data_IF_494484378026
#
_entry.id   IF_494484378026
#
_cell.length_a   1.000
_cell.length_b   1.000
_cell.length_c   1.000
_cell.angle_alpha   90.00
_cell.angle_beta   90.00
_cell.angle_gamma   90.00
#
_symmetry.space_group_name_H-M   'P 1'
#
loop_
_entity.id
_entity.type
_entity.pdbx_description
1 polymer ?
#
# COMPACT_ATOMS: atom_id res chain seq x y z
N UNK A 1 -16.93 -40.46 -7.89
CA UNK A 1 -15.76 -40.23 -6.76
C UNK A 1 -15.32 -38.84 -7.52
N UNK A 2 -15.34 -37.80 -6.64
CA UNK A 2 -14.88 -36.70 -6.56
C UNK A 2 -14.76 -35.83 -8.11
N UNK A 3 -15.32 -35.08 -8.62
CA UNK A 3 -15.34 -33.39 -8.22
C UNK A 3 -16.10 -32.38 -8.70
N UNK A 4 -16.24 -31.85 -7.17
CA UNK A 4 -16.81 -30.34 -7.15
C UNK A 4 -16.51 -29.67 -5.89
N UNK A 5 -15.43 -30.32 -5.19
CA UNK A 5 -15.49 -29.44 -4.48
C UNK A 5 -14.44 -28.59 -4.33
N UNK A 6 -13.31 -29.24 -5.53
CA UNK A 6 -12.36 -28.09 -5.60
C UNK A 6 -12.75 -27.13 -6.45
N UNK A 7 -13.31 -26.77 -7.82
CA UNK A 7 -14.06 -25.83 -8.46
C UNK A 7 -14.55 -25.00 -7.36
N UNK A 8 -15.20 -25.04 -6.28
CA UNK A 8 -15.96 -24.63 -5.23
C UNK A 8 -14.89 -23.77 -4.78
N UNK A 9 -13.21 -24.02 -4.07
CA UNK A 9 -12.60 -23.48 -3.67
C UNK A 9 -11.69 -22.43 -4.30
N UNK A 10 -11.52 -23.01 -6.00
CA UNK A 10 -11.45 -22.15 -6.72
C UNK A 10 -11.71 -20.88 -7.17
N UNK A 11 -13.09 -20.70 -6.79
CA UNK A 11 -14.11 -19.86 -7.34
C UNK A 11 -14.46 -18.66 -6.04
N UNK A 12 -13.73 -19.39 -5.02
CA UNK A 12 -14.32 -18.49 -3.94
C UNK A 12 -12.79 -18.18 -3.39
N UNK A 13 -11.51 -18.32 -3.62
CA UNK A 13 -10.24 -17.98 -3.70
C UNK A 13 -10.20 -16.86 -4.69
N UNK A 14 -11.11 -16.06 -5.37
CA UNK A 14 -11.16 -15.32 -6.25
C UNK A 14 -12.06 -13.88 -6.35
N UNK A 15 -12.69 -14.25 -4.78
CA UNK A 15 -14.26 -12.74 -4.86
C UNK A 15 -13.29 -11.44 -4.22
N UNK A 16 -13.25 -10.86 -5.01
CA UNK A 16 -12.84 -9.50 -4.74
C UNK A 16 -13.50 -9.09 -3.97
N UNK A 17 -12.86 -9.00 -2.68
CA UNK A 17 -13.52 -8.07 -1.15
C UNK A 17 -13.45 -6.81 -1.80
N UNK A 18 -13.82 -6.17 -2.15
CA UNK A 18 -14.36 -4.75 -2.17
C UNK A 18 -14.34 -3.83 -0.90
N UNK A 19 -14.23 -2.76 -0.07
CA UNK A 19 -14.39 -2.41 0.55
C UNK A 19 -14.87 -1.09 0.44
N UNK A 20 -16.16 -0.02 0.63
CA UNK A 20 -16.45 1.00 0.34
C UNK A 20 -14.98 2.46 0.09
N UNK A 21 -14.94 3.49 -0.43
CA UNK A 21 -13.96 4.31 -0.18
C UNK A 21 -14.29 4.72 0.78
N UNK A 22 -12.41 4.98 1.90
CA UNK A 22 -12.36 5.57 2.57
C UNK A 22 -12.88 4.27 4.02
N UNK A 23 -12.91 3.45 3.35
CA UNK A 23 -13.40 2.01 4.77
C UNK A 23 -11.90 1.16 4.67
N UNK A 24 -10.93 1.19 3.98
CA UNK A 24 -9.61 0.69 3.77
C UNK A 24 -8.93 1.45 3.30
N UNK A 25 -7.19 0.98 3.52
CA UNK A 25 -6.49 1.14 2.56
C UNK A 25 -5.14 0.30 3.41
N UNK A 26 -4.28 -0.15 1.98
CA UNK A 26 -3.01 -1.27 2.85
C UNK A 26 -1.89 -0.15 3.15
N UNK A 27 -1.11 0.40 3.86
CA UNK A 27 0.34 0.82 3.88
C UNK A 27 1.50 -0.05 3.95
N UNK A 28 2.56 0.27 3.03
CA UNK A 28 3.65 0.04 2.94
C UNK A 28 4.67 1.05 3.10
N UNK A 29 5.88 0.86 4.02
CA UNK A 29 7.05 1.16 3.99
C UNK A 29 8.09 0.63 3.05
N UNK A 30 9.09 1.51 2.86
CA UNK A 30 10.16 1.37 2.01
C UNK A 30 11.16 2.32 2.17
N UNK A 31 12.71 2.33 1.97
CA UNK A 31 13.60 2.99 1.89
C UNK A 31 14.61 2.75 0.24
N UNK A 32 14.69 3.88 -0.05
CA UNK A 32 15.64 3.66 -1.20
C UNK A 32 16.82 4.41 -1.30
N UNK A 33 18.12 4.65 -1.70
CA UNK A 33 19.05 5.17 -2.16
C UNK A 33 18.78 6.32 -3.31
N UNK A 34 18.20 7.46 -2.83
CA UNK A 34 18.12 8.51 -4.43
C UNK A 34 19.20 9.56 -4.57
N UNK A 35 19.71 10.15 -6.05
CA UNK A 35 20.01 10.94 -6.54
C UNK A 35 19.81 12.19 -5.91
N UNK A 36 20.18 12.89 -5.13
CA UNK A 36 19.88 14.28 -5.20
C UNK A 36 20.84 14.99 -4.71
N UNK A 37 21.77 16.12 -6.01
CA UNK A 37 22.24 17.35 -5.84
C UNK A 37 23.47 16.43 -5.93
N UNK A 38 23.65 15.51 -6.66
CA UNK A 38 25.30 14.59 -7.09
C UNK A 38 25.07 14.03 -5.98
N UNK A 39 24.52 13.68 -4.75
CA UNK A 39 24.57 12.88 -3.28
C UNK A 39 23.55 12.02 -3.36
N UNK A 40 23.88 10.64 -2.95
CA UNK A 40 22.91 9.86 -2.71
C UNK A 40 22.61 9.66 -1.40
N UNK A 41 21.11 10.07 -1.19
CA UNK A 41 20.17 10.49 -0.03
C UNK A 41 19.22 9.40 0.31
N UNK A 42 19.39 8.76 1.80
CA UNK A 42 18.37 7.73 1.78
C UNK A 42 16.83 8.19 2.04
N UNK A 43 16.08 7.97 1.11
CA UNK A 43 14.41 8.64 1.55
C UNK A 43 14.01 7.47 1.48
N UNK A 44 13.07 7.79 2.65
CA UNK A 44 11.76 6.45 3.16
C UNK A 44 10.77 7.22 2.86
N UNK A 45 9.49 6.03 2.10
CA UNK A 45 8.66 5.93 1.15
C UNK A 45 7.32 5.53 2.39
N UNK A 46 6.39 6.51 2.29
CA UNK A 46 5.21 5.83 2.78
C UNK A 46 4.07 5.94 1.35
N UNK A 47 3.81 4.48 1.46
CA UNK A 47 3.08 4.28 -0.14
C UNK A 47 1.18 3.84 0.46
N UNK A 48 0.63 4.45 0.75
CA UNK A 48 -0.75 3.52 0.39
C UNK A 48 -1.80 3.90 -0.36
N UNK A 49 -2.03 2.23 -0.68
CA UNK A 49 -3.15 1.92 -1.68
C UNK A 49 -4.18 1.74 -1.13
N UNK A 50 -5.31 2.52 -2.20
CA UNK A 50 -6.70 2.39 -1.64
C UNK A 50 -7.21 1.65 -2.13
N UNK A 51 -7.50 0.46 -1.50
CA UNK A 51 -7.92 -0.65 -1.33
C UNK A 51 -9.23 -0.78 -2.73
N UNK A 52 -10.43 0.51 -2.21
CA UNK A 52 -11.55 0.44 -3.37
C UNK A 52 -10.88 0.55 -4.96
N UNK A 53 -10.49 1.96 -4.70
CA UNK A 53 -9.57 2.72 -6.35
C UNK A 53 -8.64 2.29 -6.89
N UNK A 54 -7.79 1.02 -6.09
CA UNK A 54 -6.45 0.62 -6.11
C UNK A 54 -5.18 2.12 -6.65
N UNK A 55 -5.77 2.85 -6.32
CA UNK A 55 -4.77 4.14 -6.71
C UNK A 55 -3.38 4.48 -5.62
N UNK A 56 -2.78 4.44 -6.07
CA UNK A 56 -1.33 4.68 -4.74
C UNK A 56 -1.39 5.79 -4.77
N UNK A 57 -1.03 6.36 -3.30
CA UNK A 57 -0.76 7.81 -3.27
C UNK A 57 0.59 7.52 -2.35
N UNK A 58 1.87 8.18 -2.57
CA UNK A 58 2.75 7.90 -2.10
C UNK A 58 3.85 9.17 -1.48
N UNK A 59 4.09 9.42 -0.78
CA UNK A 59 4.99 10.07 0.04
C UNK A 59 6.05 10.05 0.77
N UNK A 60 7.67 10.99 0.07
CA UNK A 60 8.36 10.70 0.34
C UNK A 60 9.40 11.79 1.54
N UNK A 61 9.88 11.30 2.43
CA UNK A 61 10.70 12.03 3.78
C UNK A 61 11.84 11.33 4.03
N UNK A 62 12.62 12.51 4.91
CA UNK A 62 13.90 12.57 5.31
C UNK A 62 14.54 11.13 6.12
N UNK A 63 13.81 11.02 6.87
CA UNK A 63 13.39 9.84 7.86
C UNK A 63 12.44 9.31 8.65
N UNK A 64 12.50 7.84 9.31
CA UNK A 64 11.76 7.13 9.30
C UNK A 64 10.91 7.79 10.64
N UNK A 65 10.65 8.49 11.47
CA UNK A 65 9.94 8.95 12.20
C UNK A 65 8.35 8.54 12.21
N UNK A 66 7.92 8.38 13.61
CA UNK A 66 6.29 8.20 13.48
C UNK A 66 5.54 9.87 13.49
N UNK A 67 6.12 10.42 13.20
CA UNK A 67 5.65 11.67 12.51
C UNK A 67 5.64 11.78 11.14
N UNK A 68 6.82 11.69 10.48
CA UNK A 68 6.59 11.17 9.24
C UNK A 68 5.88 10.39 8.72
N UNK A 69 4.92 9.26 9.42
CA UNK A 69 4.31 8.39 9.53
C UNK A 69 2.43 8.99 9.40
N UNK A 70 2.63 9.86 10.30
CA UNK A 70 1.14 10.50 10.70
C UNK A 70 0.58 11.08 9.28
N UNK A 71 1.87 12.28 9.32
CA UNK A 71 2.04 12.85 7.81
C UNK A 71 1.38 12.46 6.59
N UNK A 72 1.47 11.35 6.58
CA UNK A 72 1.98 9.77 5.27
C UNK A 72 0.21 9.67 5.51
N UNK A 73 0.11 8.93 6.06
CA UNK A 73 -1.63 8.80 6.28
C UNK A 73 -2.41 10.14 6.51
N UNK A 74 -2.34 11.04 7.28
CA UNK A 74 -3.36 12.07 6.92
C UNK A 74 -2.94 13.01 5.40
N UNK A 75 -2.22 13.13 4.80
CA UNK A 75 -2.29 13.04 3.36
C UNK A 75 -2.78 12.25 2.63
N UNK A 76 -2.80 11.14 3.16
CA UNK A 76 -3.74 9.94 1.75
C UNK A 76 -5.14 9.81 1.81
N UNK A 77 -5.82 11.29 2.72
CA UNK A 77 -7.11 11.06 3.12
C UNK A 77 -8.09 11.40 1.75
#
# INVERSE_FOLDING_TARGET
MMPTLLTTLEALATVRFETPPGKQLQIDFGERLVEIGGSKVRAYLFVATLCYSRRHHVRAFRDERQESWFDGLESAS
#
